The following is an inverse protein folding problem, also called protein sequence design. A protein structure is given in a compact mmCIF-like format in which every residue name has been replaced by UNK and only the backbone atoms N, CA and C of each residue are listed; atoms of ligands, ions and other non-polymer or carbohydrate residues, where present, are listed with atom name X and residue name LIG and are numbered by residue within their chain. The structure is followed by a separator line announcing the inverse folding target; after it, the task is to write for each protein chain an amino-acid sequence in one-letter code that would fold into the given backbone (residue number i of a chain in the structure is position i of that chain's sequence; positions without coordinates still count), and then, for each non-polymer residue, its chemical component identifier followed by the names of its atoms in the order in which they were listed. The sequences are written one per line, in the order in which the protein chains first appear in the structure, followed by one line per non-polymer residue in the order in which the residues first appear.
data_IF_087827908056
#
_entry.id   IF_087827908056
#
_cell.length_a   1.000
_cell.length_b   1.000
_cell.length_c   1.000
_cell.angle_alpha   90.00
_cell.angle_beta   90.00
_cell.angle_gamma   90.00
#
_symmetry.space_group_name_H-M   'P 1'
#
loop_
_entity.id
_entity.type
_entity.pdbx_description
1 polymer ?
#
# COMPACT_ATOMS: atom_id res chain seq x y z
N UNK A 1 8.73 3.07 21.64
CA UNK A 1 9.20 2.63 20.21
C UNK A 1 10.39 3.11 19.49
N UNK A 2 11.21 2.48 18.87
CA UNK A 2 12.47 3.06 18.91
C UNK A 2 13.01 3.57 17.46
N UNK A 3 12.92 5.00 17.54
CA UNK A 3 12.91 6.23 15.73
C UNK A 3 13.92 5.78 15.41
N UNK A 4 15.20 4.91 15.63
CA UNK A 4 16.38 5.06 14.67
C UNK A 4 16.22 3.73 13.81
N UNK A 5 15.24 2.98 13.99
CA UNK A 5 14.87 1.47 12.92
C UNK A 5 14.28 2.61 12.32
N UNK A 6 14.10 3.28 11.83
CA UNK A 6 12.96 4.06 10.72
C UNK A 6 13.83 4.72 9.73
N UNK A 7 14.81 4.94 10.51
CA UNK A 7 15.91 6.11 10.06
C UNK A 7 16.71 5.46 8.88
N UNK A 8 16.91 3.68 9.04
CA UNK A 8 17.14 3.06 7.97
C UNK A 8 16.53 2.27 7.30
N UNK A 9 15.29 2.44 6.79
CA UNK A 9 14.42 2.00 6.20
C UNK A 9 13.90 2.85 5.48
N UNK A 10 13.85 4.52 5.90
CA UNK A 10 12.57 5.21 4.80
C UNK A 10 13.49 5.28 3.40
N UNK A 11 14.77 5.55 3.43
CA UNK A 11 15.75 5.43 2.02
C UNK A 11 15.24 3.81 1.16
N UNK A 12 14.89 2.56 1.82
CA UNK A 12 14.82 1.97 1.19
C UNK A 12 13.13 1.81 0.87
N UNK A 13 12.30 2.30 1.19
CA UNK A 13 10.85 2.86 0.85
C UNK A 13 10.74 3.51 0.29
N UNK A 14 11.49 4.80 -0.16
CA UNK A 14 11.86 5.67 -0.99
C UNK A 14 12.34 4.79 -2.52
N UNK A 15 13.34 3.97 -2.16
CA UNK A 15 13.78 3.41 -3.24
C UNK A 15 13.23 2.04 -3.33
N UNK A 16 12.38 1.38 -2.82
CA UNK A 16 11.03 0.80 -3.45
C UNK A 16 9.97 1.18 -3.95
N UNK A 17 9.42 2.70 -3.58
CA UNK A 17 8.73 3.16 -3.87
C UNK A 17 9.13 3.50 -5.25
N UNK A 18 10.57 3.41 -5.93
CA UNK A 18 11.21 4.13 -7.29
C UNK A 18 11.66 2.58 -7.74
N UNK A 19 11.81 1.22 -7.22
CA UNK A 19 12.08 -0.13 -7.69
C UNK A 19 11.55 -1.09 -7.41
N UNK A 20 10.95 -1.23 -8.12
CA UNK A 20 10.97 -2.80 -8.99
C UNK A 20 9.45 -3.48 -10.22
N UNK A 21 10.18 -3.28 -11.06
CA UNK A 21 9.15 -4.35 -11.89
C UNK A 21 7.36 -3.42 -12.04
N UNK A 22 7.35 -2.61 -13.04
CA UNK A 22 6.97 -1.85 -14.62
C UNK A 22 7.43 -0.48 -14.34
N UNK A 23 7.99 0.00 -15.94
CA UNK A 23 8.83 1.37 -16.22
C UNK A 23 8.01 2.42 -15.43
N UNK A 24 9.46 3.02 -14.74
CA UNK A 24 9.56 4.24 -13.93
C UNK A 24 8.40 5.09 -14.24
N UNK A 25 7.50 5.03 -13.82
CA UNK A 25 6.53 6.32 -14.22
C UNK A 25 6.77 7.35 -13.10
N UNK A 26 7.57 8.36 -13.64
CA UNK A 26 8.07 9.66 -13.62
C UNK A 26 7.18 10.53 -12.50
N UNK A 27 7.69 10.65 -10.93
CA UNK A 27 6.98 11.54 -10.46
C UNK A 27 5.60 12.53 -11.19
N UNK A 28 4.34 12.74 -11.02
CA UNK A 28 3.72 13.43 -11.97
C UNK A 28 3.64 14.93 -10.63
N UNK A 29 4.02 16.45 -11.20
CA UNK A 29 3.43 17.46 -10.57
C UNK A 29 2.22 17.26 -10.62
N UNK A 30 1.58 17.53 -9.84
CA UNK A 30 -0.26 17.68 -9.74
C UNK A 30 -0.23 18.75 -9.67
N UNK A 31 -1.06 19.56 -10.23
CA UNK A 31 -1.25 21.32 -10.69
C UNK A 31 -1.39 22.15 -9.53
N UNK A 32 -0.87 23.19 -9.34
CA UNK A 32 -0.93 23.85 -7.74
C UNK A 32 -2.20 24.46 -7.47
N UNK A 33 -3.27 23.37 -7.35
CA UNK A 33 -4.75 23.84 -6.40
C UNK A 33 -4.90 24.42 -5.82
N UNK A 34 -5.44 25.01 -5.29
CA UNK A 34 -5.86 25.36 -3.61
C UNK A 34 -5.81 24.40 -2.65
N UNK A 35 -6.67 22.98 -3.47
CA UNK A 35 -6.94 21.30 -2.75
C UNK A 35 -5.53 21.63 -1.65
N UNK A 36 -4.35 21.21 -2.94
CA UNK A 36 -2.87 20.43 -2.54
C UNK A 36 -2.19 21.56 -1.44
N UNK A 37 -2.36 22.75 -1.96
CA UNK A 37 -1.86 24.02 -0.77
C UNK A 37 -2.66 23.62 0.68
N UNK A 38 -3.74 23.86 0.84
CA UNK A 38 -4.55 23.34 1.80
C UNK A 38 -3.95 22.28 2.70
N UNK A 39 -4.03 21.04 1.69
CA UNK A 39 -3.44 20.02 2.08
C UNK A 39 -2.01 19.59 3.05
N UNK A 40 -1.39 20.22 2.28
CA UNK A 40 0.35 20.74 2.91
C UNK A 40 0.24 21.86 3.68
N UNK A 41 -0.60 22.34 4.00
CA UNK A 41 -0.43 23.81 4.83
C UNK A 41 -1.08 23.15 6.22
N UNK A 42 -2.48 22.71 5.93
CA UNK A 42 -2.99 22.41 7.36
C UNK A 42 -2.68 21.14 7.72
N UNK A 43 -1.70 20.02 7.34
CA UNK A 43 -0.83 18.99 7.68
C UNK A 43 -2.15 17.97 8.12
N UNK A 44 -2.87 18.02 6.82
CA UNK A 44 -3.74 16.83 6.79
C UNK A 44 -3.13 15.38 6.02
N UNK A 45 -2.05 15.52 6.04
CA UNK A 45 -0.93 14.79 5.40
C UNK A 45 0.23 14.59 6.42
N UNK A 46 0.10 13.18 6.94
CA UNK A 46 1.14 12.69 7.74
C UNK A 46 2.13 11.82 6.92
N UNK A 47 3.31 12.64 6.33
CA UNK A 47 4.21 11.76 5.71
C UNK A 47 5.00 10.79 5.96
N UNK A 48 4.71 10.73 7.61
CA UNK A 48 5.29 8.81 8.01
C UNK A 48 4.68 7.89 8.17
N UNK A 49 2.87 8.03 8.33
CA UNK A 49 2.12 7.56 7.59
C UNK A 49 2.02 6.91 6.75
N UNK A 50 1.84 7.81 5.82
CA UNK A 50 1.99 7.54 4.24
C UNK A 50 3.35 6.85 3.78
N UNK A 51 4.75 6.49 4.22
CA UNK A 51 5.79 5.72 4.36
C UNK A 51 5.12 4.22 4.48
N UNK A 52 4.78 4.43 6.43
CA UNK A 52 4.52 3.14 6.87
C UNK A 52 2.59 2.58 5.99
N UNK A 53 2.14 3.43 5.69
CA UNK A 53 1.30 2.65 4.62
C UNK A 53 1.74 1.92 2.98
N UNK A 54 2.40 2.71 2.86
CA UNK A 54 3.24 2.42 1.66
C UNK A 54 3.95 0.89 1.43
N UNK A 55 5.07 0.92 2.52
CA UNK A 55 5.30 -0.13 3.12
C UNK A 55 4.59 -1.37 3.90
N UNK A 56 3.71 -1.40 4.03
CA UNK A 56 2.43 -2.54 4.09
C UNK A 56 1.98 -2.95 3.03
N UNK A 57 1.70 -2.30 2.06
CA UNK A 57 1.50 -2.69 0.63
C UNK A 57 2.44 -2.72 -0.09
N UNK A 58 3.30 -2.30 0.12
CA UNK A 58 4.58 -3.25 -0.77
C UNK A 58 5.23 -4.80 -0.28
N UNK A 59 4.80 -4.44 0.89
CA UNK A 59 4.91 -6.48 1.69
C UNK A 59 3.86 -7.33 0.93
N UNK A 60 2.38 -6.65 1.42
CA UNK A 60 1.12 -7.71 0.55
C UNK A 60 1.59 -8.14 -1.20
N UNK A 61 2.08 -6.84 -1.94
CA UNK A 61 2.14 -7.26 -3.05
C UNK A 61 3.69 -8.18 -3.45
N UNK A 62 4.61 -7.42 -3.02
CA UNK A 62 5.60 -9.10 -3.04
C UNK A 62 6.58 -9.15 -2.45
N UNK A 63 5.84 -9.57 -1.18
CA UNK A 63 6.90 -10.26 0.18
C UNK A 63 8.23 -9.16 0.54
N UNK A 64 8.59 -9.68 1.67
CA UNK A 64 9.69 -8.63 2.16
C UNK A 64 10.54 -9.23 2.02
N UNK A 65 12.11 -9.02 1.80
CA UNK A 65 13.36 -10.03 2.23
C UNK A 65 13.66 -9.95 3.83
N UNK A 66 13.21 -9.54 4.17
CA UNK A 66 13.77 -9.02 5.92
C UNK A 66 13.08 -10.25 7.03
N UNK A 67 12.93 -11.01 7.45
CA UNK A 67 12.63 -11.88 8.49
C UNK A 67 12.07 -10.65 9.92
N UNK A 68 12.66 -10.33 10.04
CA UNK A 68 12.44 -9.18 10.96
C UNK A 68 11.15 -8.07 10.72
N UNK A 69 11.25 -7.53 9.55
CA UNK A 69 10.30 -7.12 8.76
C UNK A 69 8.43 -7.53 8.87
N UNK A 70 9.02 -9.08 8.29
CA UNK A 70 7.69 -9.72 8.50
C UNK A 70 6.98 -10.24 9.85
N UNK A 71 8.07 -10.21 10.53
CA UNK A 71 7.88 -10.42 12.05
C UNK A 71 6.95 -9.31 12.70
N UNK A 72 7.31 -8.30 12.19
CA UNK A 72 7.37 -6.67 12.98
C UNK A 72 6.07 -6.32 12.70
N UNK A 73 5.70 -7.05 11.38
CA UNK A 73 4.33 -6.42 10.61
C UNK A 73 3.27 -7.33 11.20
N UNK A 74 3.49 -8.55 11.32
CA UNK A 74 2.23 -9.46 11.96
C UNK A 74 2.22 -9.48 13.53
N UNK A 75 3.09 -9.03 14.36
CA UNK A 75 2.91 -8.92 15.27
C UNK A 75 2.16 -7.26 15.63
N UNK A 76 2.67 -6.48 14.94
CA UNK A 76 1.44 -5.01 14.92
C UNK A 76 0.14 -5.16 13.91
N UNK A 77 -0.09 -6.29 13.62
CA UNK A 77 -1.64 -6.25 12.73
C UNK A 77 -2.05 -7.62 13.28
N UNK A 78 -1.43 -8.79 14.28
CA UNK A 78 -2.19 -9.36 15.09
C UNK A 78 -2.25 -10.58 13.84
N UNK A 79 -1.47 -10.04 13.20
CA UNK A 79 -1.05 -11.41 11.77
C UNK A 79 -0.78 -12.97 12.37
N UNK A 80 -1.31 -14.34 12.38
CA UNK A 80 -0.74 -15.33 12.87
C UNK A 80 0.52 -15.41 11.68
N UNK A 81 1.47 -15.43 11.71
CA UNK A 81 2.76 -15.43 11.11
C UNK A 81 2.63 -17.06 11.27
N UNK A 82 2.98 -17.96 10.05
CA UNK A 82 3.71 -19.46 10.37
C UNK A 82 4.76 -19.55 11.49
N UNK A 83 4.62 -20.48 12.29
CA UNK A 83 5.61 -20.80 12.90
C UNK A 83 6.72 -21.33 11.62
N UNK A 84 8.15 -21.76 12.14
CA UNK A 84 8.78 -20.86 12.09
C UNK A 84 9.23 -20.09 10.74
N UNK A 85 10.18 -18.43 10.64
CA UNK A 85 10.59 -18.29 9.12
C UNK A 85 11.56 -19.67 8.88
N UNK A 86 12.13 -20.86 8.95
CA UNK A 86 12.78 -21.58 8.52
C UNK A 86 12.43 -22.89 8.14
N UNK A 87 13.17 -23.28 7.01
CA UNK A 87 13.20 -24.43 6.57
C UNK A 87 11.64 -25.07 5.78
N UNK A 88 11.00 -24.51 4.99
CA UNK A 88 10.10 -25.26 3.75
C UNK A 88 9.98 -24.25 2.79
N UNK A 89 10.08 -22.77 2.31
CA UNK A 89 10.30 -22.33 0.94
C UNK A 89 11.10 -22.50 0.15
N UNK A 90 11.17 -23.23 -1.02
CA UNK A 90 11.75 -24.21 -2.39
C UNK A 90 12.05 -22.34 -2.95
N UNK A 91 11.37 -21.02 -2.67
CA UNK A 91 12.03 -19.64 -3.50
C UNK A 91 12.26 -18.94 -2.30
N UNK A 92 13.96 -18.72 -2.58
CA UNK A 92 14.82 -17.99 -2.19
C UNK A 92 15.08 -16.94 -1.34
N UNK A 93 14.09 -16.21 -1.79
CA UNK A 93 14.55 -14.88 -1.96
C UNK A 93 13.85 -13.70 -1.34
N UNK A 94 12.55 -14.36 -0.87
CA UNK A 94 10.86 -12.84 -0.36
C UNK A 94 10.35 -13.58 0.39
N UNK A 95 9.70 -13.19 1.77
CA UNK A 95 8.81 -13.75 2.83
C UNK A 95 7.31 -13.26 2.50
N UNK A 96 6.70 -14.07 1.75
CA UNK A 96 5.13 -13.64 1.70
C UNK A 96 4.39 -13.89 2.80
N UNK A 97 3.19 -13.28 2.70
CA UNK A 97 1.97 -13.36 4.08
C UNK A 97 0.30 -13.89 3.34
N UNK A 98 -0.05 -14.18 2.58
CA UNK A 98 -0.77 -14.52 1.88
C UNK A 98 -0.84 -16.45 1.92
N UNK A 99 -1.46 -16.74 2.71
CA UNK A 99 -1.48 -18.04 2.88
C UNK A 99 -2.33 -19.01 2.04
N UNK A 100 -2.17 -19.78 1.12
CA UNK A 100 -2.37 -20.56 0.10
C UNK A 100 -1.79 -22.02 0.16
N UNK A 101 -3.35 -23.07 0.48
CA UNK A 101 -2.95 -24.20 0.92
C UNK A 101 -2.09 -24.56 1.65
N UNK A 102 -1.01 -24.88 1.44
CA UNK A 102 0.55 -25.38 2.42
C UNK A 102 1.49 -24.15 2.12
N UNK A 103 1.19 -23.45 1.59
CA UNK A 103 2.40 -22.73 1.13
C UNK A 103 2.06 -21.06 1.56
N UNK A 104 2.25 -20.21 1.48
CA UNK A 104 2.32 -18.88 1.61
C UNK A 104 2.88 -17.72 0.19
N UNK A 105 1.84 -17.32 -0.49
CA UNK A 105 2.44 -16.84 -1.22
C UNK A 105 2.52 -14.71 -1.89
N UNK A 106 2.85 -14.06 -1.94
CA UNK A 106 2.62 -12.71 -2.42
C UNK A 106 0.96 -12.42 -3.19
N UNK A 107 0.79 -10.94 -3.12
CA UNK A 107 -0.69 -10.84 -4.24
C UNK A 107 0.12 -11.15 -5.71
N UNK A 108 0.92 -10.38 -5.90
CA UNK A 108 1.19 -10.52 -7.49
C UNK A 108 1.35 -12.40 -7.72
N UNK A 109 2.00 -13.19 -7.00
CA UNK A 109 2.29 -14.41 -7.53
C UNK A 109 1.07 -15.44 -7.39
N UNK A 110 -0.28 -15.15 -6.33
CA UNK A 110 -1.76 -15.27 -6.68
C UNK A 110 -2.11 -14.49 -8.18
N UNK A 111 -2.16 -13.48 -8.06
CA UNK A 111 -2.74 -12.44 -9.60
C UNK A 111 -2.43 -13.69 -10.80
N UNK A 112 -0.67 -14.57 -10.70
CA UNK A 112 -0.26 -14.62 -12.07
C UNK A 112 -1.02 -16.30 -11.83
N UNK A 113 -1.13 -16.56 -10.57
CA UNK A 113 -1.87 -18.50 -10.55
C UNK A 113 -3.33 -17.56 -11.23
N UNK A 114 -4.18 -17.03 -10.79
CA UNK A 114 -5.44 -16.70 -11.23
C UNK A 114 -5.48 -16.12 -12.58
N UNK A 115 -4.25 -15.53 -13.11
CA UNK A 115 -4.24 -14.98 -14.61
C UNK A 115 -4.31 -16.48 -15.53
N UNK A 116 -3.11 -17.11 -15.15
CA UNK A 116 -2.82 -18.28 -15.73
C UNK A 116 -3.55 -19.83 -15.48
N UNK A 117 -4.79 -19.26 -14.76
CA UNK A 117 -5.64 -20.11 -14.80
C UNK A 117 -5.06 -21.76 -13.86
N UNK A 118 -3.93 -21.66 -13.82
CA UNK A 118 -3.03 -22.27 -12.94
C UNK A 118 -3.55 -22.81 -10.94
N UNK A 119 -3.85 -21.91 -10.31
CA UNK A 119 -4.53 -21.30 -9.01
C UNK A 119 -6.28 -22.32 -9.02
N UNK A 120 -6.11 -23.24 -7.44
CA UNK A 120 -7.36 -23.69 -7.34
C UNK A 120 -7.80 -22.74 -6.84
N UNK A 121 -9.16 -22.44 -7.57
CA UNK A 121 -10.42 -21.31 -7.41
C UNK A 121 -11.04 -21.28 -5.65
N UNK A 122 -10.94 -22.64 -5.33
CA UNK A 122 -11.33 -22.61 -3.85
C UNK A 122 -9.96 -21.65 -2.89
N UNK A 123 -8.75 -22.20 -3.23
CA UNK A 123 -7.47 -22.14 -2.49
C UNK A 123 -7.64 -20.36 -2.92
N UNK A 124 -7.65 -19.93 -4.33
CA UNK A 124 -7.42 -18.56 -4.73
C UNK A 124 -8.93 -17.49 -3.55
N UNK A 125 -10.20 -18.02 -3.44
CA UNK A 125 -10.75 -17.42 -3.44
C UNK A 125 -10.67 -17.43 -1.29
N UNK A 126 -10.55 -18.26 -0.92
CA UNK A 126 -10.31 -18.14 0.63
C UNK A 126 -8.80 -17.27 0.73
N UNK A 127 -7.91 -17.61 -0.05
CA UNK A 127 -6.83 -16.33 -0.15
C UNK A 127 -6.81 -15.12 -0.50
N UNK A 128 -7.54 -14.64 -0.95
CA UNK A 128 -8.23 -13.55 -1.68
C UNK A 128 -8.62 -12.89 -0.24
N UNK A 129 -9.69 -13.27 0.26
CA UNK A 129 -10.68 -12.67 1.69
C UNK A 129 -9.47 -12.37 2.65
N UNK A 130 -8.19 -13.46 2.77
CA UNK A 130 -7.09 -13.46 3.53
C UNK A 130 -6.34 -11.66 3.67
N UNK A 131 -6.09 -11.53 1.91
CA UNK A 131 -5.31 -10.68 1.86
C UNK A 131 -6.32 -9.31 1.73
N UNK A 132 -7.63 -9.64 1.30
CA UNK A 132 -8.30 -7.73 1.76
C UNK A 132 -8.93 -8.01 3.03
N UNK A 133 -8.94 -8.71 3.97
CA UNK A 133 -8.60 -8.89 5.76
C UNK A 133 -7.97 -7.82 6.24
N UNK A 134 -6.54 -8.76 5.76
CA UNK A 134 -5.17 -7.97 5.98
C UNK A 134 -4.90 -6.43 5.43
N UNK A 135 -5.27 -6.45 4.25
CA UNK A 135 -5.27 -4.96 3.93
C UNK A 135 -6.16 -3.99 4.80
N UNK A 136 -7.10 -4.76 4.66
CA UNK A 136 -7.93 -3.59 5.73
C UNK A 136 -7.58 -3.09 6.89
N UNK A 137 -7.18 -3.85 7.67
CA UNK A 137 -6.19 -3.99 9.02
C UNK A 137 -4.73 -3.03 9.04
N UNK A 138 -4.52 -3.55 7.71
CA UNK A 138 -2.95 -2.37 7.62
C UNK A 138 -3.02 -0.82 6.85
N UNK A 139 -4.29 -0.89 6.48
CA UNK A 139 -5.04 0.83 6.46
C UNK A 139 -5.69 1.22 7.50
N UNK A 140 -6.19 0.83 8.29
CA UNK A 140 -7.50 1.52 9.11
C UNK A 140 -6.54 2.73 9.77
N UNK A 141 -5.48 2.71 10.31
CA UNK A 141 -5.17 4.19 10.99
C UNK A 141 -4.62 5.12 9.78
N UNK A 142 -4.02 4.98 9.00
CA UNK A 142 -4.28 5.74 7.56
C UNK A 142 -5.51 6.09 7.24
N UNK A 143 -6.69 5.27 6.69
CA UNK A 143 -8.08 5.53 6.48
C UNK A 143 -8.46 6.48 7.49
N UNK A 144 -8.72 6.00 8.43
CA UNK A 144 -9.12 6.84 9.56
C UNK A 144 -8.39 8.61 9.54
N UNK A 145 -7.12 8.86 9.36
CA UNK A 145 -6.29 9.98 9.49
C UNK A 145 -6.89 10.70 8.04
N UNK A 146 -7.39 10.32 7.49
CA UNK A 146 -7.57 10.46 5.47
C UNK A 146 -9.06 11.02 5.90
N UNK A 147 -9.97 10.09 6.58
CA UNK A 147 -11.39 10.73 6.46
C UNK A 147 -11.18 11.73 6.72
N UNK A 148 -10.67 12.86 7.68
CA UNK A 148 -10.71 14.08 7.96
C UNK A 148 -10.86 15.09 6.89
N UNK A 149 -10.08 14.30 5.96
CA UNK A 149 -9.87 15.02 4.68
C UNK A 149 -9.95 14.74 3.53
N UNK A 150 -11.70 13.77 3.52
CA UNK A 150 -12.22 12.76 2.64
C UNK A 150 -11.95 13.95 1.01
N UNK A 151 -13.07 14.70 1.29
CA UNK A 151 -12.93 15.62 -0.22
C UNK A 151 -11.90 16.31 -0.28
N UNK A 152 -10.99 16.67 0.21
CA UNK A 152 -9.81 16.79 -1.13
C UNK A 152 -8.76 15.54 -1.32
N UNK A 153 -8.89 14.35 -0.41
CA UNK A 153 -8.39 13.44 -1.09
C UNK A 153 -8.59 12.83 -2.37
N UNK A 154 -9.87 12.45 -2.43
CA UNK A 154 -11.13 12.40 -4.06
C UNK A 154 -10.81 13.00 -4.75
N UNK A 155 -10.75 14.56 -4.58
CA UNK A 155 -10.34 15.41 -5.76
C UNK A 155 -9.09 15.32 -6.37
N UNK A 156 -8.04 14.90 -5.50
CA UNK A 156 -6.87 14.94 -5.66
C UNK A 156 -6.64 13.66 -6.47
N UNK A 157 -7.38 12.60 -5.99
CA UNK A 157 -7.59 11.65 -6.54
C UNK A 157 -7.93 11.67 -7.70
N UNK A 158 -8.75 12.10 -8.35
CA UNK A 158 -9.92 12.38 -9.60
C UNK A 158 -8.12 13.35 -10.40
N UNK A 159 -7.83 14.45 -9.57
CA UNK A 159 -6.79 14.83 -10.51
C UNK A 159 -5.65 14.20 -10.84
N UNK A 160 -5.24 12.78 -9.93
CA UNK A 160 -3.95 12.02 -10.13
C UNK A 160 -4.18 11.11 -11.41
N UNK A 161 -5.34 10.61 -10.78
CA UNK A 161 -6.06 9.50 -12.42
C UNK A 161 -6.13 10.36 -13.79
N UNK A 162 -6.87 11.44 -13.85
CA UNK A 162 -6.60 12.40 -15.09
C UNK A 162 -5.21 12.76 -15.37
N UNK A 163 -4.43 13.18 -14.56
CA UNK A 163 -3.43 13.54 -15.19
C UNK A 163 -2.11 11.91 -15.43
N UNK A 164 -2.32 11.33 -15.11
CA UNK A 164 -1.49 9.58 -15.10
C UNK A 164 -2.58 9.00 -16.61
N UNK A 165 -3.86 9.99 -17.14
CA UNK A 165 -4.54 9.37 -18.30
C UNK A 165 -5.00 8.06 -17.74
N UNK A 166 -5.56 7.52 -16.39
CA UNK A 166 -6.27 6.25 -16.01
C UNK A 166 -7.44 6.79 -15.03
N UNK A 167 -8.69 7.12 -16.25
CA UNK A 167 -9.78 7.29 -15.96
C UNK A 167 -10.47 6.03 -15.32
N UNK A 168 -10.11 4.94 -15.52
CA UNK A 168 -10.79 3.75 -15.32
C UNK A 168 -9.85 3.10 -13.92
N UNK A 169 -9.42 3.89 -13.31
CA UNK A 169 -8.75 3.63 -11.88
C UNK A 169 -9.81 3.06 -10.88
N UNK A 170 -9.31 1.97 -10.32
CA UNK A 170 -10.51 1.11 -9.73
C UNK A 170 -10.19 2.15 -8.14
N UNK A 171 -8.70 2.96 -8.08
CA UNK A 171 -8.72 3.84 -6.76
C UNK A 171 -9.82 5.18 -6.71
N UNK A 172 -9.88 5.55 -7.74
CA UNK A 172 -10.80 7.19 -7.75
C UNK A 172 -12.51 6.04 -7.46
N UNK A 173 -12.78 5.02 -7.99
CA UNK A 173 -14.16 4.83 -7.59
C UNK A 173 -14.02 4.46 -5.87
N UNK A 174 -12.82 3.92 -5.35
CA UNK A 174 -12.81 3.99 -4.06
C UNK A 174 -12.81 5.42 -3.66
N UNK A 175 -12.02 6.24 -3.83
CA UNK A 175 -12.06 7.56 -2.68
C UNK A 175 -13.54 8.14 -3.17
N UNK A 176 -14.29 7.97 -3.85
CA UNK A 176 -15.08 8.35 -3.92
C UNK A 176 -16.70 7.30 -3.26
N UNK A 177 -16.38 6.59 -2.88
CA UNK A 177 -17.42 5.80 -1.86
C UNK A 177 -17.64 6.18 -0.37
N UNK A 178 -18.75 6.92 -0.05
CA UNK A 178 -18.98 7.57 1.39
C UNK A 178 -19.22 6.71 2.63
N UNK A 179 -18.92 6.49 3.43
CA UNK A 179 -19.08 5.96 4.92
C UNK A 179 -18.98 4.32 5.01
N UNK A 180 -18.52 3.40 3.78
CA UNK A 180 -18.49 1.92 3.52
C UNK A 180 -17.57 1.73 2.78
N UNK A 181 -16.67 2.36 3.22
CA UNK A 181 -15.26 2.21 2.20
C UNK A 181 -14.72 0.81 2.38
N UNK A 182 -14.56 -0.35 3.27
CA UNK A 182 -14.35 -1.46 3.73
C UNK A 182 -15.64 -2.68 3.02
N UNK A 183 -17.19 -2.15 3.44
CA UNK A 183 -17.88 -2.73 2.68
C UNK A 183 -18.16 -3.08 1.41
N UNK A 184 -17.70 -1.78 0.36
CA UNK A 184 -17.58 -2.01 -0.77
C UNK A 184 -16.29 -2.16 -1.31
N UNK A 185 -15.04 -2.27 -0.41
CA UNK A 185 -13.63 -3.03 -0.65
C UNK A 185 -13.98 -4.38 -1.36
N UNK A 186 -14.80 -5.26 -0.11
CA UNK A 186 -14.58 -6.87 -0.71
C UNK A 186 -15.79 -6.84 -1.64
N UNK A 187 -16.21 -5.95 -2.17
CA UNK A 187 -17.05 -6.10 -3.27
C UNK A 187 -16.36 -5.89 -5.03
N UNK A 188 -15.81 -4.80 -4.54
CA UNK A 188 -14.80 -4.40 -5.50
C UNK A 188 -13.32 -5.53 -5.72
N UNK A 189 -12.98 -5.38 -5.21
CA UNK A 189 -11.75 -6.13 -5.22
C UNK A 189 -11.92 -7.87 -4.78
N UNK A 190 -12.66 -8.48 -5.67
CA UNK A 190 -13.27 -9.76 -6.15
C UNK A 190 -12.20 -10.66 -6.80
N UNK A 191 -11.42 -9.87 -7.59
CA UNK A 191 -9.98 -11.05 -7.95
C UNK A 191 -8.47 -10.38 -7.29
N UNK A 192 -7.25 -11.39 -7.61
CA UNK A 192 -5.88 -10.89 -7.28
C UNK A 192 -5.67 -10.34 -8.59
N UNK A 193 -6.20 -10.00 -9.61
CA UNK A 193 -5.69 -8.78 -10.65
C UNK A 193 -6.30 -7.68 -10.25
N UNK A 194 -7.55 -7.80 -9.88
CA UNK A 194 -8.05 -6.49 -9.78
C UNK A 194 -7.50 -5.86 -8.24
N UNK A 195 -7.73 -6.35 -7.13
CA UNK A 195 -6.47 -6.08 -5.83
C UNK A 195 -5.09 -5.79 -6.30
N UNK A 196 -4.65 -6.19 -7.37
CA UNK A 196 -3.56 -5.82 -7.81
C UNK A 196 -3.20 -4.61 -8.03
N UNK A 197 -3.81 -4.64 -9.66
CA UNK A 197 -4.14 -3.38 -10.32
C UNK A 197 -4.61 -2.00 -9.12
N UNK A 198 -5.23 -2.09 -8.08
CA UNK A 198 -5.81 -0.69 -6.80
C UNK A 198 -4.39 -0.71 -6.21
N UNK A 199 -3.71 -2.23 -6.27
CA UNK A 199 -2.45 -1.61 -5.04
C UNK A 199 -1.28 -0.82 -6.48
N UNK A 200 -1.23 -1.27 -7.33
CA UNK A 200 -0.43 -0.33 -8.50
C UNK A 200 -0.81 0.62 -8.85
N UNK A 201 -2.17 1.19 -8.59
CA UNK A 201 -2.57 2.73 -8.71
C UNK A 201 -2.44 3.52 -7.21
N UNK A 202 -2.40 2.99 -6.34
CA UNK A 202 -2.21 3.29 -5.41
C UNK A 202 -0.78 3.86 -4.75
N UNK A 203 0.13 2.99 -5.12
CA UNK A 203 1.50 3.28 -4.68
C UNK A 203 2.00 4.77 -5.44
N UNK A 204 1.80 4.30 -6.56
CA UNK A 204 2.25 5.87 -7.28
C UNK A 204 1.38 7.25 -7.06
N UNK A 205 0.20 7.18 -6.77
CA UNK A 205 -0.49 8.05 -5.89
C UNK A 205 0.10 8.70 -4.99
N UNK A 206 0.64 7.55 -3.70
CA UNK A 206 1.11 8.03 -2.44
C UNK A 206 2.45 8.92 -2.82
N UNK A 207 3.20 8.24 -3.53
CA UNK A 207 4.85 8.89 -4.41
C UNK A 207 4.45 10.22 -4.41
N UNK A 208 3.05 10.49 -5.64
CA UNK A 208 3.08 12.06 -5.84
C UNK A 208 2.74 12.72 -5.25
N UNK A 209 1.94 12.40 -3.86
CA UNK A 209 1.46 12.95 -3.05
C UNK A 209 2.13 13.31 -2.66
N UNK A 210 3.21 12.76 -1.25
CA UNK A 210 4.49 13.25 -1.32
C UNK A 210 5.22 14.48 -1.79
N UNK A 211 6.01 13.84 -3.19
CA UNK A 211 6.56 14.78 -4.48
C UNK A 211 5.78 16.53 -3.98
N UNK A 212 4.55 16.30 -4.60
CA UNK A 212 3.69 17.29 -4.16
C UNK A 212 2.85 18.15 -2.90
N UNK A 213 3.61 17.94 -1.70
CA UNK A 213 3.53 18.46 -0.39
C UNK A 213 4.48 18.80 0.39
N UNK A 214 5.20 19.61 -0.36
CA UNK A 214 7.17 19.95 -0.21
C UNK A 214 6.84 20.43 1.82
N UNK A 215 5.63 21.16 2.26
CA UNK A 215 5.90 21.58 3.52
C UNK A 215 5.95 20.31 4.47
N UNK A 216 4.74 19.56 4.49
CA UNK A 216 4.72 18.01 4.76
C UNK A 216 5.73 17.41 4.94
N UNK A 217 6.67 17.53 3.79
CA UNK A 217 7.96 16.69 3.75
C UNK A 217 9.04 17.16 4.18
N UNK A 218 9.34 18.51 4.48
CA UNK A 218 10.14 19.42 4.89
C UNK A 218 9.59 18.77 6.79
N UNK A 219 8.90 18.62 7.17
CA UNK A 219 8.46 19.34 8.37
C UNK A 219 8.69 17.63 9.08
N UNK A 220 8.56 16.30 8.06
CA UNK A 220 8.77 15.16 8.04
C UNK A 220 10.39 15.10 8.52
N UNK A 221 11.07 15.09 7.58
CA UNK A 221 12.22 15.51 7.89
C UNK A 221 13.15 16.29 8.75
N UNK A 222 12.77 17.23 9.20
CA UNK A 222 12.86 18.02 10.52
C UNK A 222 12.62 16.90 11.90
N UNK A 223 11.34 16.27 11.60
CA UNK A 223 11.38 15.33 12.96
C UNK A 223 12.28 14.61 12.72
N UNK A 224 12.85 13.81 11.78
CA UNK A 224 13.61 12.61 11.93
C UNK A 224 15.28 13.35 12.52
N UNK A 225 15.25 14.98 11.93
CA UNK A 225 17.07 14.96 12.92
C UNK A 225 16.67 15.09 14.50
N UNK A 226 15.47 15.47 14.47
CA UNK A 226 15.24 15.75 16.49
C UNK A 226 14.99 13.99 17.41
N UNK A 227 14.85 12.86 17.04
CA UNK A 227 15.01 11.40 17.57
C UNK A 227 16.69 10.91 16.85
#
# INVERSE_FOLDING_TARGET
MNVRLWYALAPLVLSSLCMENRGIMAPIILPDTPILRTVDKMGFINIGQIFTYAQNIIVLLQGTKNPEQASKLAAAFDLQLPMPLIQGNKRTNRFAIVPYGDEYLTVRELAALEENGTGDPVLLEKALKFAIDDYEKLSQDYVEEIQTAKDYMTKLIDHWCTARNRPDSILRDWGSIDNSECESMHKTLNSFSILTRFLDDLLPFLRDLIENCPISHKKYRESLKKN
#
